data_IF_889638467223
#
_entry.id   IF_889638467223
#
_cell.length_a   1.000
_cell.length_b   1.000
_cell.length_c   1.000
_cell.angle_alpha   90.00
_cell.angle_beta   90.00
_cell.angle_gamma   90.00
#
_symmetry.space_group_name_H-M   'P 1'
#
loop_
_entity.id
_entity.type
_entity.pdbx_description
1 polymer ?
#
# COMPACT_ATOMS: atom_id res chain seq x y z
N UNK A 1 -7.79 9.62 -75.94
CA UNK A 1 -8.77 11.18 -75.24
C UNK A 1 -8.44 10.17 -73.35
N UNK A 2 -7.09 10.37 -72.60
CA UNK A 2 -7.30 9.86 -71.86
C UNK A 2 -7.70 10.62 -70.33
N UNK A 3 -8.63 10.15 -69.61
CA UNK A 3 -9.05 10.94 -68.86
C UNK A 3 -8.29 10.99 -67.29
N UNK A 4 -8.07 12.38 -67.13
CA UNK A 4 -7.13 12.61 -65.82
C UNK A 4 -8.19 12.34 -64.58
N UNK A 5 -8.22 11.03 -63.37
CA UNK A 5 -8.54 10.71 -62.74
C UNK A 5 -8.34 10.24 -61.53
N UNK A 6 -7.05 10.24 -62.04
CA UNK A 6 -6.51 9.25 -60.91
C UNK A 6 -5.26 10.37 -59.84
N UNK A 7 -5.71 11.49 -59.67
CA UNK A 7 -4.56 12.33 -58.39
C UNK A 7 -5.48 12.55 -57.44
N UNK A 8 -6.60 12.16 -56.85
CA UNK A 8 -7.25 13.08 -55.81
C UNK A 8 -7.33 11.90 -55.12
N UNK A 9 -7.45 10.58 -55.49
CA UNK A 9 -7.67 9.22 -54.23
C UNK A 9 -6.53 9.49 -53.21
N UNK A 10 -5.25 9.63 -54.12
CA UNK A 10 -3.93 8.95 -53.10
C UNK A 10 -3.37 10.10 -52.23
N UNK A 11 -3.97 11.69 -52.36
CA UNK A 11 -3.91 12.45 -51.34
C UNK A 11 -4.75 12.60 -50.17
N UNK A 12 -6.28 11.77 -50.30
CA UNK A 12 -7.16 11.27 -49.41
C UNK A 12 -6.54 10.57 -48.21
N UNK A 13 -6.22 9.64 -49.29
CA UNK A 13 -5.23 8.43 -48.41
C UNK A 13 -4.36 8.18 -47.85
N UNK A 14 -3.49 9.52 -48.14
CA UNK A 14 -2.24 9.57 -47.32
C UNK A 14 -2.22 10.17 -46.05
N UNK A 15 -3.27 11.35 -46.71
CA UNK A 15 -4.06 12.20 -44.94
C UNK A 15 -4.62 11.43 -43.89
N UNK A 16 -5.45 10.01 -44.76
CA UNK A 16 -5.92 9.65 -43.50
C UNK A 16 -4.94 8.53 -42.73
N UNK A 17 -3.60 8.19 -43.68
CA UNK A 17 -3.01 6.93 -43.01
C UNK A 17 -2.05 7.67 -41.97
N UNK A 18 -1.70 9.37 -42.31
CA UNK A 18 -0.99 10.12 -41.31
C UNK A 18 -1.75 10.68 -40.12
N UNK A 19 -3.01 10.95 -40.49
CA UNK A 19 -3.67 10.88 -39.05
C UNK A 19 -4.12 9.30 -38.21
N UNK A 20 -4.23 8.29 -38.88
CA UNK A 20 -3.78 7.03 -37.99
C UNK A 20 -2.79 7.03 -37.49
N UNK A 21 -1.77 7.26 -37.97
CA UNK A 21 -0.47 7.11 -37.37
C UNK A 21 -0.24 8.08 -36.15
N UNK A 22 -0.47 9.40 -36.78
CA UNK A 22 -0.52 10.34 -35.32
C UNK A 22 -1.50 10.04 -34.06
N UNK A 23 -2.72 9.08 -33.96
CA UNK A 23 -3.58 7.89 -32.73
C UNK A 23 -2.63 6.95 -32.47
N UNK A 24 -1.28 6.48 -33.35
CA UNK A 24 -0.99 5.23 -32.95
C UNK A 24 0.51 5.76 -32.15
N UNK A 25 0.89 7.22 -32.63
CA UNK A 25 2.62 7.78 -31.64
C UNK A 25 1.86 8.52 -30.67
N UNK A 26 0.54 8.17 -29.32
CA UNK A 26 0.45 8.08 -28.35
C UNK A 26 1.60 7.98 -27.54
N UNK A 27 2.95 8.52 -26.98
CA UNK A 27 3.86 7.87 -26.15
C UNK A 27 3.65 7.35 -24.83
N UNK A 28 3.26 6.55 -24.34
CA UNK A 28 3.20 6.39 -22.94
C UNK A 28 1.94 6.81 -21.97
N UNK A 29 0.94 5.62 -21.98
CA UNK A 29 0.20 6.42 -20.48
C UNK A 29 0.77 7.30 -19.58
N UNK A 30 0.26 7.99 -19.88
CA UNK A 30 0.43 9.22 -18.17
C UNK A 30 0.70 8.25 -16.56
N UNK A 31 1.41 7.25 -16.51
CA UNK A 31 2.10 6.70 -15.33
C UNK A 31 1.59 8.17 -14.48
N UNK A 32 0.87 8.68 -14.23
CA UNK A 32 0.80 9.51 -12.72
C UNK A 32 1.36 8.95 -11.96
N UNK A 33 2.38 9.74 -11.38
CA UNK A 33 3.48 9.39 -10.26
C UNK A 33 2.63 9.74 -9.01
N UNK A 34 2.37 8.66 -8.12
CA UNK A 34 1.95 8.77 -7.13
C UNK A 34 2.60 10.03 -6.48
N UNK A 35 1.63 10.21 -5.63
CA UNK A 35 1.92 11.58 -5.17
C UNK A 35 1.68 11.31 -3.09
N UNK A 36 2.38 12.01 -2.42
CA UNK A 36 2.10 11.79 -0.65
C UNK A 36 0.45 11.68 -0.65
N UNK A 37 0.09 12.19 -1.14
CA UNK A 37 -2.01 12.13 -1.12
C UNK A 37 -2.49 10.40 -1.36
N UNK A 38 -1.37 9.81 -1.95
CA UNK A 38 -1.72 8.03 -2.83
C UNK A 38 -1.32 7.30 -1.59
N UNK A 39 -0.31 7.93 -0.63
CA UNK A 39 0.30 6.63 0.31
C UNK A 39 -0.50 6.51 1.90
N UNK A 40 -0.61 5.96 2.05
CA UNK A 40 -1.33 5.05 3.02
C UNK A 40 -0.33 4.29 4.24
N UNK A 41 -0.32 4.81 5.42
CA UNK A 41 0.40 4.23 6.18
C UNK A 41 -0.23 3.48 7.70
N UNK A 42 0.08 2.08 7.72
CA UNK A 42 -1.01 1.66 8.56
C UNK A 42 0.16 0.32 9.41
N UNK A 43 -0.33 1.48 10.86
CA UNK A 43 0.16 0.53 12.14
C UNK A 43 -0.61 -0.50 13.02
N UNK A 44 -0.43 -1.85 13.06
CA UNK A 44 -1.25 -2.49 13.88
C UNK A 44 -0.48 -3.08 14.70
N UNK A 45 -1.40 -2.81 16.64
CA UNK A 45 -0.77 -3.55 17.43
C UNK A 45 -1.12 -4.82 17.66
N UNK A 46 -1.02 -5.83 17.64
CA UNK A 46 -1.84 -6.47 17.81
C UNK A 46 -0.86 -8.53 18.06
N UNK A 47 -1.31 -9.26 17.74
CA UNK A 47 -0.95 -10.46 18.25
C UNK A 47 -1.27 -11.09 16.53
N UNK A 48 -0.62 -12.96 16.33
CA UNK A 48 -1.10 -13.49 14.95
C UNK A 48 -1.76 -13.43 13.84
N UNK A 49 -3.15 -12.11 14.66
CA UNK A 49 -4.34 -12.11 13.29
C UNK A 49 -3.80 -10.75 12.81
N UNK A 50 -3.14 -9.78 14.11
CA UNK A 50 -2.49 -8.83 12.52
C UNK A 50 -1.55 -9.06 11.85
N UNK A 51 -0.24 -10.13 12.29
CA UNK A 51 0.59 -10.49 11.27
C UNK A 51 -0.44 -10.92 10.18
N UNK A 52 -1.07 -12.10 9.95
CA UNK A 52 -1.97 -12.67 8.55
C UNK A 52 -3.00 -11.26 8.03
N UNK A 53 -3.53 -10.57 8.61
CA UNK A 53 -4.25 -9.18 8.25
C UNK A 53 -3.67 -8.47 7.73
N UNK A 54 -2.36 -7.58 8.07
CA UNK A 54 -1.68 -6.82 7.66
C UNK A 54 -0.34 -7.07 6.79
N UNK A 55 0.40 -8.43 7.31
CA UNK A 55 1.68 -8.53 7.36
C UNK A 55 1.59 -9.14 5.45
N UNK A 56 0.62 -10.22 5.65
CA UNK A 56 0.74 -11.15 4.02
C UNK A 56 0.25 -10.38 2.94
N UNK A 57 -0.55 -9.92 2.72
CA UNK A 57 -1.71 -9.24 1.57
C UNK A 57 -2.09 -7.90 1.96
N UNK A 58 -1.74 -7.00 2.63
CA UNK A 58 -2.49 -5.36 2.78
C UNK A 58 -1.55 -4.92 1.56
N UNK A 59 -0.43 -4.63 1.89
CA UNK A 59 0.53 -3.97 0.79
C UNK A 59 0.05 -4.38 -0.76
N UNK A 60 -0.14 -5.37 -1.03
CA UNK A 60 -0.22 -6.21 -2.56
C UNK A 60 -1.60 -6.01 -2.94
N UNK A 61 -2.77 -5.63 -2.21
CA UNK A 61 -4.03 -5.36 -2.25
C UNK A 61 -4.44 -3.86 -2.47
N UNK A 62 -3.82 -2.94 -1.46
CA UNK A 62 -3.69 -1.06 -2.00
C UNK A 62 -2.20 -1.50 -3.04
N UNK A 63 -1.52 -1.97 -3.34
CA UNK A 63 -1.08 -1.40 -4.30
C UNK A 63 -1.39 -1.34 -6.28
N UNK A 64 -2.26 -3.14 -5.70
CA UNK A 64 -3.57 -3.33 -6.79
C UNK A 64 -4.90 -1.90 -6.98
N UNK A 65 -4.71 -1.65 -6.06
CA UNK A 65 -5.62 -0.24 -5.98
C UNK A 65 -5.10 1.23 -5.69
N UNK A 66 -4.04 1.24 -6.34
CA UNK A 66 -2.83 2.15 -6.63
C UNK A 66 -2.90 2.76 -5.72
N UNK A 67 -2.39 2.66 -4.30
CA UNK A 67 -2.02 2.94 -3.24
C UNK A 67 -0.39 2.63 -3.21
N UNK A 68 0.26 3.59 -2.69
CA UNK A 68 1.45 2.89 -1.86
C UNK A 68 1.37 3.01 -0.30
N UNK A 69 1.60 1.38 0.20
CA UNK A 69 1.13 1.16 1.10
C UNK A 69 2.65 1.25 2.43
N UNK A 70 2.88 1.93 3.17
CA UNK A 70 3.61 1.16 4.00
C UNK A 70 2.86 0.87 5.37
N UNK A 71 3.36 -0.59 6.08
CA UNK A 71 2.56 -0.75 7.00
C UNK A 71 3.94 -1.37 8.29
N UNK A 72 3.43 -0.53 9.58
CA UNK A 72 3.84 -1.44 10.64
C UNK A 72 2.97 -2.39 11.26
N UNK A 73 3.70 -3.60 11.75
CA UNK A 73 3.19 -4.07 12.99
C UNK A 73 3.69 -4.44 13.85
N UNK A 74 3.43 -4.19 15.34
CA UNK A 74 3.97 -4.19 16.32
C UNK A 74 3.16 -5.56 17.02
N UNK A 75 3.65 -6.90 17.10
CA UNK A 75 3.72 -8.22 17.32
C UNK A 75 3.92 -8.59 18.52
N UNK A 76 3.19 -9.31 19.27
CA UNK A 76 3.81 -10.06 20.23
C UNK A 76 2.39 -11.41 20.25
N UNK A 77 2.39 -12.49 20.31
CA UNK A 77 2.28 -13.81 20.16
C UNK A 77 0.89 -13.46 21.09
N UNK A 78 -0.35 -13.72 20.87
CA UNK A 78 -1.23 -14.49 21.62
C UNK A 78 -1.63 -12.82 22.92
N UNK A 79 -1.22 -11.67 22.71
CA UNK A 79 -0.79 -10.48 23.32
C UNK A 79 -2.61 -10.07 23.63
N UNK A 80 -3.35 -9.59 24.76
CA UNK A 80 -4.19 -9.04 25.26
C UNK A 80 -4.12 -7.64 25.15
N UNK A 81 -5.63 -7.05 24.70
CA UNK A 81 -5.31 -5.84 25.08
C UNK A 81 -5.15 -4.99 26.65
N UNK A 82 -5.14 -5.81 27.76
CA UNK A 82 -4.80 -5.53 28.99
C UNK A 82 -2.97 -5.42 28.44
N UNK A 83 -2.38 -6.33 28.10
CA UNK A 83 -1.10 -6.54 27.96
C UNK A 83 -0.45 -5.05 27.45
N UNK A 84 -1.14 -5.24 26.16
CA UNK A 84 -0.89 -3.78 25.18
C UNK A 84 -1.10 -2.46 26.23
N UNK A 85 -1.75 -2.22 27.01
CA UNK A 85 -2.40 -1.04 27.49
C UNK A 85 -0.97 -1.25 28.69
N UNK A 86 -0.53 -2.06 29.69
CA UNK A 86 0.35 -2.42 30.73
C UNK A 86 1.91 -1.82 29.56
N UNK A 87 2.01 -2.64 28.61
CA UNK A 87 3.59 -2.07 27.93
C UNK A 87 3.54 -0.57 27.46
N UNK A 88 2.10 -0.08 27.03
CA UNK A 88 2.21 1.39 27.02
C UNK A 88 2.42 1.88 28.11
N UNK A 89 1.96 1.96 29.25
CA UNK A 89 2.32 2.47 30.76
C UNK A 89 3.63 2.23 31.32
N UNK A 90 4.20 1.30 30.53
CA UNK A 90 5.57 1.03 31.22
C UNK A 90 6.75 0.95 30.19
N UNK A 91 6.31 1.70 28.76
CA UNK A 91 7.16 1.61 28.05
C UNK A 91 8.21 0.84 27.32
N UNK A 92 7.62 -0.69 27.82
CA UNK A 92 8.09 -1.95 28.06
C UNK A 92 8.62 -2.39 26.01
N UNK A 93 10.01 -2.53 25.86
CA UNK A 93 10.38 -2.58 24.80
C UNK A 93 10.44 -4.66 24.07
N UNK A 94 8.80 -4.52 24.28
CA UNK A 94 8.31 -6.28 24.00
C UNK A 94 7.80 -6.56 22.86
N UNK A 95 8.03 -5.77 21.82
CA UNK A 95 7.41 -6.28 20.29
C UNK A 95 8.70 -6.50 19.54
N UNK A 96 8.09 -7.81 18.61
CA UNK A 96 8.80 -7.43 17.01
C UNK A 96 8.31 -6.30 16.27
N UNK A 97 8.45 -5.36 16.26
CA UNK A 97 8.58 -4.50 14.70
C UNK A 97 8.62 -5.20 13.41
N UNK A 98 7.65 -5.30 12.88
CA UNK A 98 7.70 -5.62 11.88
C UNK A 98 7.00 -4.58 10.39
N UNK A 99 8.16 -4.22 9.92
CA UNK A 99 7.14 -3.09 8.49
C UNK A 99 8.18 -3.41 7.37
N UNK A 100 6.52 -3.07 6.48
CA UNK A 100 6.59 -3.16 5.33
C UNK A 100 6.87 -2.04 5.05
N UNK A 101 7.98 -1.56 3.86
CA UNK A 101 8.45 -0.48 3.16
C UNK A 101 7.40 -0.04 1.72
N UNK A 102 7.35 1.07 1.42
CA UNK A 102 7.06 1.34 0.22
C UNK A 102 7.39 0.57 -0.96
N UNK A 103 7.94 0.00 -1.01
CA UNK A 103 8.85 -0.99 -2.22
C UNK A 103 8.13 -2.40 -2.07
N UNK A 104 7.37 -2.56 -0.74
CA UNK A 104 7.47 -3.96 0.15
C UNK A 104 8.25 -5.06 0.47
N UNK A 105 9.81 -4.07 0.66
CA UNK A 105 10.99 -4.78 1.38
C UNK A 105 10.43 -4.30 3.12
N UNK A 106 10.72 -5.81 3.90
CA UNK A 106 10.41 -6.50 4.76
C UNK A 106 11.51 -6.58 5.95
N UNK A 107 11.66 -5.48 6.83
CA UNK A 107 12.35 -5.38 8.02
C UNK A 107 11.42 -6.10 9.44
N UNK A 108 12.76 -6.67 10.41
CA UNK A 108 12.00 -7.14 11.50
C UNK A 108 13.17 -6.25 12.56
N UNK A 109 12.69 -5.43 13.05
CA UNK A 109 13.26 -4.88 14.93
C UNK A 109 13.02 -5.78 16.02
N UNK A 110 13.51 -6.09 16.85
CA UNK A 110 13.33 -6.67 17.75
C UNK A 110 13.27 -5.54 19.38
N UNK A 111 12.95 -5.34 20.22
CA UNK A 111 12.63 -5.18 21.02
C UNK A 111 12.16 -3.85 21.13
N UNK A 112 11.00 -3.31 20.33
CA UNK A 112 10.52 -2.30 20.28
C UNK A 112 9.75 -2.00 20.97
N UNK A 113 9.13 -0.37 21.31
CA UNK A 113 8.22 0.04 22.75
C UNK A 113 7.46 0.59 21.58
N UNK A 114 6.08 0.44 22.23
CA UNK A 114 4.70 1.19 20.86
C UNK A 114 4.92 2.62 20.63
N UNK A 115 5.69 3.61 21.97
CA UNK A 115 5.78 4.79 21.69
C UNK A 115 7.04 5.47 20.26
N UNK A 116 8.18 4.59 20.42
CA UNK A 116 9.14 4.31 19.03
C UNK A 116 8.27 3.95 17.60
N UNK A 117 7.68 2.95 17.85
CA UNK A 117 6.49 2.62 16.55
C UNK A 117 6.02 3.64 16.16
N UNK A 118 5.33 4.43 17.03
CA UNK A 118 4.48 5.81 17.25
C UNK A 118 4.94 6.73 16.09
N UNK A 119 5.91 6.95 16.45
CA UNK A 119 7.20 7.76 15.77
C UNK A 119 7.51 7.89 14.68
N UNK A 120 7.43 6.51 14.39
CA UNK A 120 8.60 6.37 13.26
C UNK A 120 7.70 6.29 11.84
N UNK A 121 6.80 6.71 11.76
CA UNK A 121 6.03 7.08 10.44
C UNK A 121 4.87 7.97 11.37
N UNK A 122 4.27 9.06 10.22
CA UNK A 122 3.20 9.76 10.54
C UNK A 122 1.72 8.61 9.62
N UNK A 123 1.96 7.79 10.96
CA UNK A 123 0.56 6.62 10.46
C UNK A 123 -0.66 7.54 10.42
N UNK A 124 -1.41 7.24 8.95
CA UNK A 124 -2.93 7.62 8.65
C UNK A 124 -3.97 6.58 9.89
N UNK A 125 -3.35 5.27 10.37
CA UNK A 125 -4.68 4.44 10.52
C UNK A 125 -3.40 3.47 11.55
N UNK A 126 -3.88 3.29 13.16
CA UNK A 126 -3.31 2.46 13.92
C UNK A 126 -4.46 1.76 14.56
N UNK A 127 -4.56 0.35 14.62
CA UNK A 127 -5.45 -0.45 14.88
C UNK A 127 -4.83 -1.39 16.51
N UNK A 128 -6.02 -1.80 17.37
CA UNK A 128 -5.18 -2.67 18.07
C UNK A 128 -6.32 -3.51 18.54
N UNK A 129 -5.28 -5.12 18.59
CA UNK A 129 -6.01 -5.96 19.01
C UNK A 129 -6.30 -6.98 19.88
N UNK A 130 -7.11 -7.50 20.22
CA UNK A 130 -7.74 -8.69 21.44
C UNK A 130 -7.40 -9.68 21.29
N UNK A 131 -6.81 -10.37 21.65
CA UNK A 131 -6.69 -12.60 21.93
C UNK A 131 -7.97 -13.00 22.02
N UNK A 132 -8.02 -13.87 21.40
CA UNK A 132 -8.97 -14.42 20.74
C UNK A 132 -9.57 -14.95 22.60
N UNK A 133 -9.09 -15.44 23.27
CA UNK A 133 -9.61 -15.94 24.16
C UNK A 133 -10.24 -15.35 25.40
N UNK A 134 -9.97 -14.16 25.06
CA UNK A 134 -10.84 -13.26 25.78
C UNK A 134 -11.40 -11.67 25.24
N UNK A 135 -11.62 -12.47 23.10
CA UNK A 135 -12.47 -11.86 22.68
C UNK A 135 -13.73 -11.86 22.93
N UNK A 136 -14.54 -11.12 22.95
CA UNK A 136 -16.08 -10.56 23.31
C UNK A 136 -16.65 -11.42 24.88
N UNK A 137 -15.17 -11.09 25.60
CA UNK A 137 -16.46 -10.94 26.66
C UNK A 137 -16.46 -9.58 27.30
N UNK A 138 -17.57 -9.23 27.99
CA UNK A 138 -17.78 -8.05 28.22
C UNK A 138 -18.14 -8.23 30.08
N UNK A 139 -17.59 -7.13 30.66
CA UNK A 139 -17.37 -7.67 31.95
C UNK A 139 -18.37 -6.13 32.16
#
# INVERSE_FOLDING_TARGET
>A
MMKRNDFHVSRLSARLLLLLALLLASPGGLQAKATDADTLRVLAIGNSFSQDAVEQYLHELGKSEGYIMIIGNMYIGGCSLERHVKNIRNNTPAYAYRKVDKNGERVEIREMTIEKALADEPWDYVSLQQASPVSGIYE
#
